data_IF_868304285586
#
_entry.id   IF_868304285586
#
_cell.length_a   1.000
_cell.length_b   1.000
_cell.length_c   1.000
_cell.angle_alpha   90.00
_cell.angle_beta   90.00
_cell.angle_gamma   90.00
#
_symmetry.space_group_name_H-M   'P 1'
#
loop_
_entity.id
_entity.type
_entity.pdbx_description
1 polymer ?
2 non-polymer ?
3 non-polymer ?
4 water ?
#
# COMPACT_ATOMS: atom_id res chain seq x y z
N UNK A 17 3.92 15.10 26.64
CA UNK A 17 4.12 13.87 25.80
C UNK A 17 3.24 13.95 24.55
N UNK A 18 3.68 14.71 23.53
CA UNK A 18 2.92 14.86 22.28
C UNK A 18 2.74 13.56 21.50
N UNK A 19 1.64 13.47 20.77
CA UNK A 19 1.34 12.31 19.96
C UNK A 19 0.89 12.75 18.58
N UNK A 20 0.92 11.82 17.63
CA UNK A 20 0.48 12.09 16.28
C UNK A 20 -0.75 11.24 16.03
N UNK A 21 -1.77 11.83 15.42
CA UNK A 21 -2.99 11.14 15.08
C UNK A 21 -2.96 10.87 13.58
N UNK A 22 -2.85 9.59 13.21
CA UNK A 22 -2.81 9.18 11.80
C UNK A 22 -4.18 8.72 11.36
N UNK A 23 -4.62 9.21 10.22
CA UNK A 23 -5.94 8.89 9.71
C UNK A 23 -5.95 8.35 8.28
N UNK A 24 -6.63 7.23 8.09
CA UNK A 24 -6.77 6.66 6.75
C UNK A 24 -8.26 6.60 6.48
N UNK A 25 -8.77 7.64 5.83
CA UNK A 25 -10.18 7.72 5.52
C UNK A 25 -10.43 7.00 4.21
N UNK A 26 -11.12 5.86 4.28
CA UNK A 26 -11.41 5.09 3.08
C UNK A 26 -12.83 5.30 2.60
N UNK A 27 -13.17 4.63 1.50
CA UNK A 27 -14.49 4.72 0.90
C UNK A 27 -15.60 4.25 1.84
N UNK A 28 -15.30 3.25 2.67
CA UNK A 28 -16.30 2.72 3.59
C UNK A 28 -15.85 2.66 5.05
N UNK A 29 -14.73 3.30 5.38
CA UNK A 29 -14.22 3.26 6.75
C UNK A 29 -13.20 4.34 7.09
N UNK A 30 -12.76 4.32 8.34
CA UNK A 30 -11.76 5.26 8.83
C UNK A 30 -10.80 4.57 9.78
N UNK A 31 -9.60 4.24 9.30
CA UNK A 31 -8.60 3.60 10.15
C UNK A 31 -7.78 4.70 10.79
N UNK A 32 -7.44 4.53 12.06
CA UNK A 32 -6.65 5.55 12.73
C UNK A 32 -5.72 4.95 13.78
N UNK A 33 -4.68 5.70 14.10
CA UNK A 33 -3.69 5.28 15.09
C UNK A 33 -3.11 6.53 15.76
N UNK A 34 -2.78 6.41 17.04
CA UNK A 34 -2.19 7.52 17.77
C UNK A 34 -0.78 7.06 18.20
N UNK A 35 0.24 7.60 17.56
CA UNK A 35 1.61 7.21 17.87
C UNK A 35 2.34 8.24 18.74
N UNK A 36 3.21 7.76 19.61
CA UNK A 36 3.98 8.63 20.48
C UNK A 36 5.01 9.33 19.60
N UNK A 37 5.14 10.64 19.74
CA UNK A 37 6.11 11.37 18.93
C UNK A 37 7.53 10.98 19.27
N UNK A 38 7.75 10.61 20.53
CA UNK A 38 9.08 10.21 20.99
C UNK A 38 9.55 8.88 20.43
N UNK A 39 8.78 7.83 20.68
CA UNK A 39 9.14 6.50 20.22
C UNK A 39 8.40 6.04 18.96
N UNK A 40 7.42 6.82 18.52
CA UNK A 40 6.63 6.46 17.34
C UNK A 40 5.82 5.19 17.57
N UNK A 41 5.69 4.80 18.84
CA UNK A 41 4.93 3.60 19.20
C UNK A 41 3.43 3.87 19.14
N UNK A 42 2.66 2.83 18.89
CA UNK A 42 1.21 2.99 18.85
C UNK A 42 0.67 2.97 20.28
N UNK A 43 -0.12 3.98 20.62
CA UNK A 43 -0.72 4.10 21.95
C UNK A 43 -2.19 3.75 21.87
N UNK A 44 -2.74 3.84 20.66
CA UNK A 44 -4.15 3.55 20.43
C UNK A 44 -4.42 3.41 18.94
N UNK A 45 -5.26 2.44 18.58
CA UNK A 45 -5.63 2.22 17.18
C UNK A 45 -7.12 1.90 17.11
N UNK A 46 -7.70 2.03 15.92
CA UNK A 46 -9.11 1.76 15.78
C UNK A 46 -9.62 1.80 14.35
N UNK A 47 -10.94 1.75 14.19
CA UNK A 47 -11.56 1.79 12.88
C UNK A 47 -13.07 1.92 12.92
N UNK A 48 -13.58 2.89 12.16
CA UNK A 48 -15.02 3.13 12.09
C UNK A 48 -15.47 2.51 10.78
N UNK A 49 -16.16 1.38 10.86
CA UNK A 49 -16.62 0.67 9.67
C UNK A 49 -18.10 0.88 9.38
N UNK A 50 -18.54 0.43 8.21
CA UNK A 50 -19.94 0.57 7.82
C UNK A 50 -20.32 2.03 7.64
N UNK A 51 -19.41 2.82 7.09
CA UNK A 51 -19.63 4.25 6.87
C UNK A 51 -20.71 4.55 5.83
N UNK A 52 -21.50 5.59 6.11
CA UNK A 52 -22.58 6.02 5.23
C UNK A 52 -23.71 4.98 5.18
N UNK A 53 -23.57 3.93 5.97
CA UNK A 53 -24.57 2.87 6.02
C UNK A 53 -25.52 3.11 7.20
N UNK A 54 -26.69 2.49 7.17
CA UNK A 54 -27.66 2.64 8.25
C UNK A 54 -27.16 1.94 9.51
N UNK A 55 -26.00 1.30 9.41
CA UNK A 55 -25.40 0.60 10.53
C UNK A 55 -23.89 0.83 10.55
N UNK A 56 -23.44 1.80 11.33
CA UNK A 56 -22.02 2.13 11.43
C UNK A 56 -21.50 1.98 12.85
N UNK A 57 -20.38 1.28 13.00
CA UNK A 57 -19.77 1.05 14.31
C UNK A 57 -18.31 1.45 14.38
N UNK A 58 -17.80 1.58 15.60
CA UNK A 58 -16.41 1.98 15.85
C UNK A 58 -15.76 1.05 16.88
N UNK A 59 -14.79 0.26 16.43
CA UNK A 59 -14.09 -0.68 17.29
C UNK A 59 -12.64 -0.29 17.61
N UNK A 60 -12.43 0.26 18.80
CA UNK A 60 -11.10 0.67 19.25
C UNK A 60 -10.41 -0.50 19.92
N UNK A 61 -9.19 -0.81 19.48
CA UNK A 61 -8.40 -1.94 20.01
C UNK A 61 -9.23 -3.20 20.05
N UNK A 62 -10.48 -3.08 19.65
CA UNK A 62 -11.40 -4.20 19.65
C UNK A 62 -12.09 -4.51 20.98
N UNK A 63 -12.37 -3.51 21.82
CA UNK A 63 -13.04 -3.81 23.08
C UNK A 63 -14.54 -3.56 23.05
N UNK A 64 -15.01 -2.76 22.09
CA UNK A 64 -16.44 -2.51 22.02
C UNK A 64 -16.99 -1.80 20.80
N UNK A 65 -17.44 -2.57 19.79
CA UNK A 65 -17.99 -1.87 18.64
C UNK A 65 -19.05 -0.85 19.09
N UNK A 66 -18.65 0.41 19.23
CA UNK A 66 -19.53 1.48 19.67
C UNK A 66 -20.62 1.64 18.61
N UNK A 67 -21.54 2.58 18.84
CA UNK A 67 -22.63 2.79 17.91
C UNK A 67 -22.70 4.22 17.39
N UNK A 68 -22.92 4.34 16.08
CA UNK A 68 -23.03 5.64 15.43
C UNK A 68 -23.77 5.46 14.11
N UNK A 69 -24.68 4.48 14.08
CA UNK A 69 -25.47 4.18 12.89
C UNK A 69 -25.92 5.46 12.17
N UNK A 70 -25.82 5.44 10.85
CA UNK A 70 -26.21 6.58 10.02
C UNK A 70 -25.40 7.83 10.39
N UNK A 71 -24.08 7.70 10.36
CA UNK A 71 -23.19 8.81 10.68
C UNK A 71 -22.22 9.05 9.54
N UNK A 72 -21.97 10.32 9.24
CA UNK A 72 -21.06 10.68 8.16
C UNK A 72 -19.61 10.62 8.64
N UNK A 73 -18.68 10.88 7.73
CA UNK A 73 -17.26 10.86 8.05
C UNK A 73 -16.89 11.75 9.22
N UNK A 74 -17.50 12.93 9.33
CA UNK A 74 -17.17 13.82 10.43
C UNK A 74 -17.73 13.36 11.77
N UNK A 75 -18.87 12.68 11.75
CA UNK A 75 -19.46 12.19 12.98
C UNK A 75 -18.59 11.05 13.50
N UNK A 76 -18.18 10.19 12.57
CA UNK A 76 -17.33 9.06 12.89
C UNK A 76 -16.02 9.53 13.52
N UNK A 77 -15.47 10.61 12.98
CA UNK A 77 -14.22 11.16 13.48
C UNK A 77 -14.47 11.88 14.80
N UNK A 78 -15.71 12.33 15.01
CA UNK A 78 -16.10 13.01 16.24
C UNK A 78 -16.13 11.97 17.36
N UNK A 79 -16.70 10.80 17.04
CA UNK A 79 -16.78 9.71 18.00
C UNK A 79 -15.35 9.37 18.43
N UNK A 80 -14.48 9.26 17.42
CA UNK A 80 -13.07 8.96 17.62
C UNK A 80 -12.44 10.06 18.48
N UNK A 81 -12.73 11.31 18.16
CA UNK A 81 -12.20 12.45 18.91
C UNK A 81 -12.58 12.39 20.38
N UNK A 82 -13.80 11.94 20.65
CA UNK A 82 -14.30 11.85 22.02
C UNK A 82 -13.57 10.77 22.81
N UNK A 83 -13.27 9.65 22.14
CA UNK A 83 -12.56 8.56 22.78
C UNK A 83 -11.14 8.96 23.14
N UNK A 84 -10.56 9.84 22.34
CA UNK A 84 -9.21 10.31 22.60
C UNK A 84 -9.28 11.24 23.80
N UNK A 85 -10.35 12.00 23.89
CA UNK A 85 -10.56 12.94 25.00
C UNK A 85 -10.92 12.19 26.27
N UNK A 86 -11.73 11.14 26.14
CA UNK A 86 -12.12 10.33 27.29
C UNK A 86 -10.89 9.69 27.89
N UNK A 87 -9.81 9.65 27.11
CA UNK A 87 -8.55 9.05 27.58
C UNK A 87 -7.47 10.12 27.73
N UNK A 88 -7.92 11.37 27.86
CA UNK A 88 -7.02 12.51 28.01
C UNK A 88 -5.89 12.58 26.98
N UNK A 89 -6.19 12.14 25.76
CA UNK A 89 -5.23 12.17 24.67
C UNK A 89 -5.37 13.46 23.87
N UNK A 90 -6.63 13.87 23.67
CA UNK A 90 -6.95 15.08 22.92
C UNK A 90 -5.98 16.24 23.11
N UNK A 91 -5.46 16.40 24.32
CA UNK A 91 -4.56 17.50 24.60
C UNK A 91 -3.10 17.29 24.18
N UNK A 92 -2.73 16.07 23.81
CA UNK A 92 -1.36 15.81 23.39
C UNK A 92 -1.21 15.69 21.88
N UNK A 93 -2.34 15.75 21.17
CA UNK A 93 -2.32 15.67 19.72
C UNK A 93 -1.68 16.92 19.13
N UNK A 94 -0.42 16.82 18.75
CA UNK A 94 0.31 17.95 18.19
C UNK A 94 0.36 17.95 16.66
N UNK A 95 0.08 16.79 16.08
CA UNK A 95 0.11 16.64 14.63
C UNK A 95 -0.94 15.65 14.17
N UNK A 96 -1.39 15.81 12.94
CA UNK A 96 -2.36 14.90 12.38
C UNK A 96 -1.87 14.53 10.99
N UNK A 97 -1.80 13.23 10.72
CA UNK A 97 -1.34 12.76 9.43
C UNK A 97 -2.47 12.17 8.62
N UNK A 98 -2.60 12.62 7.38
CA UNK A 98 -3.65 12.14 6.49
C UNK A 98 -3.06 11.34 5.36
N UNK A 99 -3.61 10.15 5.14
CA UNK A 99 -3.15 9.30 4.06
C UNK A 99 -4.00 9.64 2.85
N UNK A 100 -3.32 10.02 1.75
CA UNK A 100 -4.02 10.37 0.53
C UNK A 100 -3.76 9.30 -0.52
N UNK A 101 -4.83 8.78 -1.09
CA UNK A 101 -4.75 7.73 -2.08
C UNK A 101 -3.99 8.09 -3.36
N UNK A 102 -4.34 9.23 -3.96
CA UNK A 102 -3.73 9.65 -5.23
C UNK A 102 -3.28 11.12 -5.26
N UNK A 103 -2.02 11.34 -5.61
CA UNK A 103 -1.52 12.71 -5.66
C UNK A 103 -1.22 13.23 -7.06
N UNK A 104 -1.64 12.48 -8.09
CA UNK A 104 -1.38 12.89 -9.46
C UNK A 104 0.08 13.25 -9.65
N UNK A 105 0.36 14.25 -10.48
CA UNK A 105 1.72 14.71 -10.74
C UNK A 105 2.00 15.96 -9.91
N UNK A 106 1.04 16.34 -9.08
CA UNK A 106 1.19 17.55 -8.26
C UNK A 106 1.97 17.33 -6.98
N UNK A 107 1.89 16.14 -6.41
CA UNK A 107 2.61 15.89 -5.17
C UNK A 107 3.77 14.92 -5.31
N UNK A 108 4.95 15.38 -4.90
CA UNK A 108 6.16 14.57 -4.97
C UNK A 108 6.70 14.24 -3.59
N UNK A 109 6.08 14.81 -2.56
CA UNK A 109 6.48 14.57 -1.17
C UNK A 109 5.33 14.94 -0.23
N UNK A 110 5.49 14.63 1.04
CA UNK A 110 4.45 14.96 2.02
C UNK A 110 4.44 16.46 2.27
N UNK A 111 3.26 17.02 2.49
CA UNK A 111 3.13 18.46 2.73
C UNK A 111 2.23 18.85 3.91
N UNK A 112 2.42 20.09 4.36
CA UNK A 112 1.60 20.64 5.43
C UNK A 112 0.33 21.03 4.72
N UNK A 113 -0.81 20.57 5.21
CA UNK A 113 -2.08 20.89 4.57
C UNK A 113 -2.52 22.34 4.73
N UNK A 114 -2.79 22.98 3.60
CA UNK A 114 -3.26 24.37 3.54
C UNK A 114 -4.40 24.40 2.54
N UNK A 115 -5.03 25.56 2.36
CA UNK A 115 -6.13 25.69 1.41
C UNK A 115 -5.68 25.31 0.01
N UNK A 116 -4.43 25.65 -0.31
CA UNK A 116 -3.86 25.35 -1.62
C UNK A 116 -3.76 23.85 -1.83
N UNK A 117 -3.26 23.14 -0.81
CA UNK A 117 -3.12 21.70 -0.89
C UNK A 117 -4.48 21.05 -1.08
N UNK A 118 -5.49 21.53 -0.36
CA UNK A 118 -6.83 20.98 -0.50
C UNK A 118 -7.30 21.14 -1.94
N UNK A 119 -7.12 22.35 -2.47
CA UNK A 119 -7.50 22.64 -3.85
C UNK A 119 -6.81 21.67 -4.79
N UNK A 120 -5.51 21.47 -4.57
CA UNK A 120 -4.73 20.59 -5.41
C UNK A 120 -5.16 19.13 -5.30
N UNK A 121 -5.47 18.68 -4.09
CA UNK A 121 -5.92 17.30 -3.91
C UNK A 121 -7.24 17.15 -4.65
N UNK A 122 -8.03 18.21 -4.65
CA UNK A 122 -9.32 18.20 -5.33
C UNK A 122 -9.12 18.13 -6.85
N UNK A 123 -8.08 18.80 -7.33
CA UNK A 123 -7.77 18.83 -8.76
C UNK A 123 -7.42 17.44 -9.31
N UNK A 124 -6.74 16.62 -8.51
CA UNK A 124 -6.33 15.29 -8.94
C UNK A 124 -7.32 14.19 -8.58
N UNK A 125 -8.32 14.50 -7.77
CA UNK A 125 -9.31 13.51 -7.36
C UNK A 125 -9.94 12.72 -8.51
N UNK A 126 -10.05 13.33 -9.70
CA UNK A 126 -10.66 12.57 -10.79
C UNK A 126 -9.84 11.31 -11.12
N UNK A 127 -8.60 11.27 -10.64
CA UNK A 127 -7.72 10.13 -10.88
C UNK A 127 -8.04 8.97 -9.93
N UNK A 128 -8.79 9.28 -8.88
CA UNK A 128 -9.20 8.29 -7.88
C UNK A 128 -10.49 8.78 -7.23
N UNK A 129 -11.58 8.88 -8.02
CA UNK A 129 -12.91 9.33 -7.60
C UNK A 129 -13.31 8.97 -6.17
N UNK A 130 -13.75 7.73 -5.99
CA UNK A 130 -14.19 7.28 -4.67
C UNK A 130 -13.22 7.64 -3.54
N UNK A 131 -12.03 7.06 -3.61
CA UNK A 131 -10.99 7.20 -2.59
C UNK A 131 -10.55 8.58 -2.18
N UNK A 132 -10.17 9.42 -3.13
CA UNK A 132 -9.71 10.76 -2.81
C UNK A 132 -10.75 11.64 -2.12
N UNK A 133 -12.01 11.53 -2.54
CA UNK A 133 -13.06 12.34 -1.95
C UNK A 133 -13.25 11.95 -0.49
N UNK A 134 -13.12 10.65 -0.19
CA UNK A 134 -13.25 10.19 1.19
C UNK A 134 -12.09 10.80 1.99
N UNK A 135 -10.93 10.91 1.33
CA UNK A 135 -9.74 11.48 1.94
C UNK A 135 -9.98 12.93 2.30
N UNK A 136 -10.65 13.65 1.40
CA UNK A 136 -10.96 15.07 1.62
C UNK A 136 -11.98 15.20 2.75
N UNK A 137 -12.96 14.30 2.79
CA UNK A 137 -13.96 14.32 3.85
C UNK A 137 -13.22 14.24 5.18
N UNK A 138 -12.31 13.28 5.27
CA UNK A 138 -11.54 13.09 6.49
C UNK A 138 -10.72 14.31 6.87
N UNK A 139 -10.17 15.02 5.87
CA UNK A 139 -9.38 16.20 6.14
C UNK A 139 -10.32 17.31 6.64
N UNK A 140 -11.48 17.42 6.00
CA UNK A 140 -12.47 18.43 6.36
C UNK A 140 -12.92 18.26 7.81
N UNK A 141 -13.18 17.02 8.19
CA UNK A 141 -13.61 16.71 9.55
C UNK A 141 -12.46 16.94 10.54
N UNK A 142 -11.26 16.50 10.19
CA UNK A 142 -10.12 16.67 11.08
C UNK A 142 -9.85 18.15 11.30
N UNK A 143 -10.01 18.95 10.25
CA UNK A 143 -9.77 20.39 10.35
C UNK A 143 -10.80 21.03 11.28
N UNK A 144 -12.05 20.58 11.18
CA UNK A 144 -13.13 21.08 12.01
C UNK A 144 -12.88 20.72 13.48
N UNK A 145 -12.51 19.46 13.73
CA UNK A 145 -12.28 18.96 15.08
C UNK A 145 -10.97 19.35 15.77
N UNK A 146 -9.93 19.70 15.00
CA UNK A 146 -8.64 20.07 15.61
C UNK A 146 -8.01 21.28 14.90
N UNK A 147 -8.73 22.42 14.87
CA UNK A 147 -8.32 23.68 14.25
C UNK A 147 -6.90 24.18 14.52
N UNK A 148 -6.48 24.14 15.77
CA UNK A 148 -5.15 24.63 16.12
C UNK A 148 -4.03 23.62 15.89
N UNK A 149 -4.35 22.45 15.37
CA UNK A 149 -3.33 21.43 15.15
C UNK A 149 -2.83 21.35 13.71
N UNK A 150 -1.51 21.32 13.56
CA UNK A 150 -0.91 21.21 12.23
C UNK A 150 -1.32 19.86 11.62
N UNK A 151 -1.58 19.87 10.32
CA UNK A 151 -2.00 18.65 9.65
C UNK A 151 -1.22 18.47 8.35
N UNK A 152 -0.87 17.23 8.03
CA UNK A 152 -0.11 16.96 6.83
C UNK A 152 -0.74 15.86 5.99
N UNK A 153 -0.44 15.88 4.70
CA UNK A 153 -0.96 14.89 3.77
C UNK A 153 0.19 14.04 3.24
N UNK A 154 -0.04 12.73 3.24
CA UNK A 154 0.94 11.77 2.74
C UNK A 154 0.25 11.00 1.62
N UNK A 155 0.79 11.14 0.41
CA UNK A 155 0.23 10.52 -0.77
C UNK A 155 0.88 9.18 -1.13
N UNK A 156 0.05 8.17 -1.37
CA UNK A 156 0.51 6.83 -1.73
C UNK A 156 1.23 6.80 -3.05
N UNK A 157 1.16 7.90 -3.79
CA UNK A 157 1.77 8.00 -5.11
C UNK A 157 3.05 8.82 -5.22
N UNK A 158 3.29 9.71 -4.29
CA UNK A 158 4.46 10.59 -4.43
C UNK A 158 5.83 9.93 -4.57
N UNK A 159 6.07 8.83 -3.88
CA UNK A 159 7.37 8.17 -3.97
C UNK A 159 7.70 7.74 -5.41
N UNK A 160 6.68 7.41 -6.19
CA UNK A 160 6.89 6.97 -7.57
C UNK A 160 7.03 8.12 -8.58
N UNK A 161 6.96 9.36 -8.11
CA UNK A 161 7.07 10.50 -9.01
C UNK A 161 8.47 10.71 -9.60
N UNK A 162 9.42 9.88 -9.20
CA UNK A 162 10.77 9.99 -9.74
C UNK A 162 10.97 9.16 -11.00
N UNK A 163 9.95 8.37 -11.37
CA UNK A 163 10.03 7.54 -12.57
C UNK A 163 10.20 8.39 -13.80
N UNK A 164 11.04 7.93 -14.72
CA UNK A 164 11.29 8.62 -15.98
C UNK A 164 10.08 8.39 -16.88
N UNK A 165 9.91 9.20 -17.91
CA UNK A 165 8.78 9.07 -18.84
C UNK A 165 8.70 7.68 -19.48
N UNK A 166 9.86 7.16 -19.85
CA UNK A 166 9.97 5.84 -20.50
C UNK A 166 9.40 4.74 -19.61
N UNK A 167 9.39 5.00 -18.31
CA UNK A 167 8.87 4.04 -17.36
C UNK A 167 7.43 4.31 -16.93
N UNK A 168 6.93 5.52 -17.14
CA UNK A 168 5.55 5.79 -16.73
C UNK A 168 4.59 5.99 -17.88
N UNK A 169 5.12 6.06 -19.10
CA UNK A 169 4.25 6.23 -20.25
C UNK A 169 3.63 4.91 -20.70
N UNK A 170 2.41 4.98 -21.21
CA UNK A 170 1.73 3.82 -21.74
C UNK A 170 1.92 3.97 -23.23
N UNK A 171 1.71 2.89 -23.98
CA UNK A 171 1.87 2.95 -25.42
C UNK A 171 0.64 3.48 -26.13
N UNK A 172 -0.16 4.27 -25.43
CA UNK A 172 -1.36 4.85 -26.00
C UNK A 172 -1.02 6.15 -26.75
N UNK A 173 -1.94 6.61 -27.59
CA UNK A 173 -1.65 7.85 -28.32
C UNK A 173 -1.27 8.96 -27.34
N UNK A 174 -0.29 9.76 -27.71
CA UNK A 174 0.21 10.85 -26.88
C UNK A 174 -0.86 11.75 -26.25
N UNK A 175 -1.93 12.04 -27.01
CA UNK A 175 -3.01 12.89 -26.49
C UNK A 175 -3.54 12.40 -25.14
N UNK A 176 -3.70 11.10 -24.97
CA UNK A 176 -4.23 10.57 -23.71
C UNK A 176 -3.36 10.93 -22.51
N UNK A 177 -2.06 11.06 -22.73
CA UNK A 177 -1.17 11.42 -21.66
C UNK A 177 -1.20 12.92 -21.42
N UNK A 178 -0.85 13.69 -22.45
CA UNK A 178 -0.82 15.15 -22.36
C UNK A 178 -2.15 15.82 -22.03
N UNK A 179 -3.25 15.30 -22.58
CA UNK A 179 -4.56 15.87 -22.32
C UNK A 179 -5.27 15.27 -21.10
N UNK A 180 -5.47 13.97 -21.11
CA UNK A 180 -6.17 13.28 -20.01
C UNK A 180 -5.30 12.83 -18.84
N UNK A 181 -3.99 13.04 -18.91
CA UNK A 181 -3.10 12.64 -17.83
C UNK A 181 -3.01 11.14 -17.56
N UNK A 182 -3.19 10.32 -18.59
CA UNK A 182 -3.10 8.87 -18.45
C UNK A 182 -1.64 8.46 -18.47
N UNK A 183 -1.17 7.93 -17.34
CA UNK A 183 0.21 7.49 -17.20
C UNK A 183 0.27 6.59 -15.96
N UNK A 184 1.39 5.90 -15.78
CA UNK A 184 1.55 5.05 -14.62
C UNK A 184 1.82 5.96 -13.41
N UNK A 185 1.26 5.60 -12.26
CA UNK A 185 1.46 6.37 -11.05
C UNK A 185 2.07 5.45 -10.00
N UNK A 186 1.41 4.32 -9.75
CA UNK A 186 1.90 3.38 -8.76
C UNK A 186 1.37 3.72 -7.39
N UNK A 187 1.34 2.75 -6.50
CA UNK A 187 0.82 2.94 -5.15
C UNK A 187 1.71 2.21 -4.13
N UNK A 188 1.29 2.19 -2.86
CA UNK A 188 2.10 1.56 -1.81
C UNK A 188 3.40 2.36 -1.67
N UNK A 189 3.39 3.59 -2.19
CA UNK A 189 4.58 4.43 -2.12
C UNK A 189 5.13 4.66 -0.73
N UNK A 190 4.24 4.81 0.24
CA UNK A 190 4.67 5.04 1.61
C UNK A 190 5.34 3.78 2.17
N UNK A 191 4.78 2.63 1.85
CA UNK A 191 5.35 1.37 2.31
C UNK A 191 6.71 1.16 1.64
N UNK A 192 6.73 1.31 0.32
CA UNK A 192 7.95 1.15 -0.45
C UNK A 192 9.02 2.13 0.04
N UNK A 193 8.61 3.36 0.34
CA UNK A 193 9.53 4.36 0.82
C UNK A 193 10.06 3.93 2.19
N UNK A 194 9.14 3.66 3.12
CA UNK A 194 9.52 3.23 4.45
C UNK A 194 10.40 1.97 4.42
N UNK A 195 9.95 0.93 3.73
CA UNK A 195 10.70 -0.33 3.69
C UNK A 195 12.09 -0.19 3.09
N UNK A 196 12.22 0.55 1.99
CA UNK A 196 13.54 0.72 1.39
C UNK A 196 14.49 1.50 2.33
N UNK A 197 13.97 2.49 3.06
CA UNK A 197 14.83 3.23 4.00
C UNK A 197 15.38 2.24 5.01
N UNK A 198 14.51 1.38 5.54
CA UNK A 198 14.91 0.39 6.53
C UNK A 198 15.95 -0.60 5.98
N UNK A 199 15.82 -0.93 4.70
CA UNK A 199 16.72 -1.87 4.05
C UNK A 199 18.16 -1.39 4.01
N UNK A 200 18.35 -0.08 3.82
CA UNK A 200 19.70 0.47 3.77
C UNK A 200 20.43 0.15 5.08
N UNK A 201 19.70 0.19 6.19
CA UNK A 201 20.30 -0.12 7.47
C UNK A 201 20.51 -1.62 7.68
N UNK A 202 19.46 -2.41 7.48
CA UNK A 202 19.54 -3.85 7.64
C UNK A 202 20.62 -4.49 6.76
N UNK A 203 20.70 -4.04 5.51
CA UNK A 203 21.66 -4.59 4.57
C UNK A 203 22.99 -3.82 4.53
N UNK A 204 23.11 -2.77 5.33
CA UNK A 204 24.32 -1.95 5.38
C UNK A 204 24.71 -1.51 3.98
N UNK A 205 23.77 -0.89 3.28
CA UNK A 205 23.98 -0.39 1.93
C UNK A 205 24.10 1.12 1.92
N UNK A 206 24.75 1.64 0.89
CA UNK A 206 24.86 3.07 0.74
C UNK A 206 23.69 3.45 -0.17
N UNK A 207 22.70 4.14 0.39
CA UNK A 207 21.53 4.57 -0.35
C UNK A 207 21.88 5.12 -1.72
N UNK A 208 22.81 6.07 -1.75
CA UNK A 208 23.25 6.74 -2.96
C UNK A 208 23.83 5.81 -4.04
N UNK A 209 24.18 4.59 -3.66
CA UNK A 209 24.70 3.61 -4.62
C UNK A 209 24.10 2.27 -4.26
N UNK A 210 22.86 2.05 -4.68
CA UNK A 210 22.19 0.81 -4.33
C UNK A 210 21.06 0.43 -5.28
N UNK A 211 20.70 -0.85 -5.23
CA UNK A 211 19.64 -1.37 -6.06
C UNK A 211 18.78 -2.34 -5.26
N UNK A 212 17.55 -1.95 -5.02
CA UNK A 212 16.65 -2.80 -4.26
C UNK A 212 15.37 -3.06 -5.03
N UNK A 213 14.74 -4.17 -4.70
CA UNK A 213 13.45 -4.51 -5.27
C UNK A 213 12.64 -4.79 -4.02
N UNK A 214 11.54 -4.07 -3.85
CA UNK A 214 10.70 -4.29 -2.70
C UNK A 214 9.39 -4.89 -3.20
N UNK A 215 8.94 -5.94 -2.52
CA UNK A 215 7.71 -6.63 -2.87
C UNK A 215 6.69 -6.44 -1.77
N UNK A 216 5.81 -5.47 -1.97
CA UNK A 216 4.76 -5.23 -1.00
C UNK A 216 3.64 -6.20 -1.37
N UNK A 217 3.50 -7.26 -0.58
CA UNK A 217 2.48 -8.25 -0.84
C UNK A 217 1.42 -8.34 0.25
N UNK A 218 0.26 -7.74 -0.02
CA UNK A 218 -0.86 -7.77 0.91
C UNK A 218 -2.08 -8.11 0.08
N UNK A 219 -3.26 -7.65 0.47
CA UNK A 219 -4.46 -7.92 -0.32
C UNK A 219 -4.28 -7.18 -1.63
N UNK A 220 -3.62 -6.03 -1.54
CA UNK A 220 -3.29 -5.26 -2.71
C UNK A 220 -1.79 -5.55 -2.79
N UNK A 221 -1.24 -5.72 -3.99
CA UNK A 221 0.17 -6.05 -4.09
C UNK A 221 0.88 -5.34 -5.24
N UNK A 222 2.13 -4.97 -5.00
CA UNK A 222 2.92 -4.29 -6.02
C UNK A 222 4.42 -4.41 -5.80
N UNK A 223 5.17 -4.30 -6.88
CA UNK A 223 6.63 -4.38 -6.81
C UNK A 223 7.15 -2.96 -7.08
N UNK A 224 8.35 -2.67 -6.58
CA UNK A 224 8.97 -1.37 -6.80
C UNK A 224 10.49 -1.48 -6.84
N UNK A 225 11.09 -0.87 -7.86
CA UNK A 225 12.54 -0.85 -8.01
C UNK A 225 13.07 0.48 -7.46
N UNK A 226 13.93 0.42 -6.47
CA UNK A 226 14.50 1.62 -5.88
C UNK A 226 15.99 1.67 -6.19
N UNK A 227 16.36 2.57 -7.10
CA UNK A 227 17.74 2.74 -7.52
C UNK A 227 18.32 3.95 -6.78
N UNK A 228 19.40 3.73 -6.04
CA UNK A 228 20.04 4.80 -5.29
C UNK A 228 19.04 5.64 -4.47
N UNK A 229 18.15 4.96 -3.75
CA UNK A 229 17.16 5.64 -2.93
C UNK A 229 15.93 6.15 -3.65
N UNK A 230 15.92 6.06 -4.98
CA UNK A 230 14.76 6.53 -5.76
C UNK A 230 13.98 5.43 -6.47
N UNK A 231 12.66 5.61 -6.49
CA UNK A 231 11.77 4.68 -7.18
C UNK A 231 11.93 4.90 -8.68
N UNK A 232 12.29 3.85 -9.42
CA UNK A 232 12.45 3.98 -10.86
C UNK A 232 11.51 3.09 -11.67
N UNK A 233 10.76 2.25 -10.96
CA UNK A 233 9.78 1.38 -11.61
C UNK A 233 8.88 0.83 -10.52
N UNK A 234 7.60 0.61 -10.85
CA UNK A 234 6.65 0.07 -9.90
C UNK A 234 5.59 -0.65 -10.73
N UNK A 235 4.94 -1.67 -10.16
CA UNK A 235 3.99 -2.48 -10.94
C UNK A 235 2.56 -1.99 -11.12
N UNK A 236 1.98 -1.30 -10.15
CA UNK A 236 0.63 -0.80 -10.35
C UNK A 236 0.69 0.28 -11.42
N UNK A 237 -0.43 0.61 -12.04
CA UNK A 237 -0.40 1.60 -13.10
C UNK A 237 -1.09 2.90 -12.77
N UNK A 238 -1.93 3.37 -13.68
CA UNK A 238 -2.67 4.60 -13.44
C UNK A 238 -3.58 4.29 -12.26
N UNK A 239 -3.91 3.01 -12.12
CA UNK A 239 -4.77 2.54 -11.04
C UNK A 239 -4.13 1.33 -10.37
N UNK A 240 -4.69 0.91 -9.23
CA UNK A 240 -4.16 -0.25 -8.50
C UNK A 240 -4.43 -1.59 -9.19
N UNK A 241 -5.07 -1.56 -10.35
CA UNK A 241 -5.39 -2.80 -11.07
C UNK A 241 -4.29 -3.46 -11.91
N UNK A 242 -3.28 -2.70 -12.29
CA UNK A 242 -2.21 -3.27 -13.10
C UNK A 242 -1.11 -3.94 -12.30
N UNK A 243 -0.39 -4.85 -12.95
CA UNK A 243 0.71 -5.54 -12.31
C UNK A 243 0.43 -6.94 -11.80
N UNK A 244 0.83 -7.18 -10.56
CA UNK A 244 0.65 -8.46 -9.92
C UNK A 244 -0.81 -8.85 -9.76
N UNK A 245 -1.04 -10.16 -9.69
CA UNK A 245 -2.37 -10.69 -9.45
C UNK A 245 -2.48 -10.54 -7.94
N UNK A 246 -3.67 -10.18 -7.45
CA UNK A 246 -3.84 -9.97 -6.02
C UNK A 246 -4.97 -10.78 -5.40
N UNK A 247 -5.40 -10.37 -4.21
CA UNK A 247 -6.47 -11.07 -3.52
C UNK A 247 -7.72 -11.23 -4.35
N UNK A 248 -8.24 -10.11 -4.86
CA UNK A 248 -9.45 -10.13 -5.69
C UNK A 248 -9.21 -9.43 -7.02
N UNK A 249 -8.01 -8.92 -7.23
CA UNK A 249 -7.66 -8.23 -8.46
C UNK A 249 -6.86 -9.14 -9.40
N UNK A 250 -7.21 -9.08 -10.68
CA UNK A 250 -6.58 -9.90 -11.72
C UNK A 250 -5.10 -9.63 -11.97
N UNK A 251 -4.73 -8.34 -12.00
CA UNK A 251 -3.35 -7.98 -12.29
C UNK A 251 -3.28 -7.78 -13.79
N UNK A 252 -2.08 -7.77 -14.36
CA UNK A 252 -1.95 -7.57 -15.80
C UNK A 252 -2.93 -8.49 -16.52
N UNK A 253 -3.64 -7.92 -17.49
CA UNK A 253 -4.59 -8.68 -18.29
C UNK A 253 -4.64 -8.15 -19.72
N UNK A 254 -4.41 -9.05 -20.67
CA UNK A 254 -4.44 -8.73 -22.09
C UNK A 254 -5.76 -8.02 -22.43
N UNK A 255 -5.65 -6.77 -22.90
CA UNK A 255 -6.84 -5.98 -23.25
C UNK A 255 -7.62 -6.65 -24.38
N UNK A 256 -6.91 -7.33 -25.28
CA UNK A 256 -7.58 -8.00 -26.37
C UNK A 256 -8.52 -9.05 -25.80
N UNK A 257 -8.06 -9.71 -24.75
CA UNK A 257 -8.85 -10.75 -24.08
C UNK A 257 -10.08 -10.15 -23.43
N UNK A 258 -9.91 -8.99 -22.80
CA UNK A 258 -11.03 -8.33 -22.14
C UNK A 258 -12.06 -7.90 -23.17
N UNK A 259 -11.59 -7.47 -24.32
CA UNK A 259 -12.46 -7.02 -25.41
C UNK A 259 -13.22 -8.20 -25.99
N UNK A 260 -12.53 -9.32 -26.12
CA UNK A 260 -13.11 -10.54 -26.66
C UNK A 260 -14.19 -11.06 -25.73
N UNK A 261 -13.90 -11.07 -24.44
CA UNK A 261 -14.86 -11.52 -23.45
C UNK A 261 -16.13 -10.70 -23.54
N UNK A 262 -16.00 -9.38 -23.58
CA UNK A 262 -17.13 -8.47 -23.66
C UNK A 262 -18.11 -8.83 -24.78
N UNK A 263 -17.57 -9.05 -25.98
CA UNK A 263 -18.39 -9.40 -27.13
C UNK A 263 -19.00 -10.78 -26.97
N UNK A 264 -18.35 -11.61 -26.16
CA UNK A 264 -18.80 -12.98 -25.94
C UNK A 264 -19.90 -13.15 -24.90
N UNK A 265 -19.84 -12.36 -23.83
CA UNK A 265 -20.83 -12.43 -22.76
C UNK A 265 -21.70 -11.17 -22.71
N UNK A 266 -21.52 -10.30 -23.69
CA UNK A 266 -22.29 -9.08 -23.74
C UNK A 266 -22.14 -8.17 -22.55
N UNK A 267 -21.03 -8.28 -21.82
CA UNK A 267 -20.80 -7.44 -20.65
C UNK A 267 -20.16 -6.11 -21.06
N UNK A 268 -20.32 -5.10 -20.21
CA UNK A 268 -19.76 -3.77 -20.48
C UNK A 268 -18.44 -3.61 -19.72
N UNK A 269 -17.78 -2.48 -19.91
CA UNK A 269 -16.52 -2.19 -19.24
C UNK A 269 -16.74 -2.13 -17.73
N UNK A 270 -17.91 -1.63 -17.33
CA UNK A 270 -18.24 -1.55 -15.91
C UNK A 270 -18.38 -2.96 -15.36
N UNK A 271 -19.11 -3.79 -16.09
CA UNK A 271 -19.30 -5.19 -15.67
C UNK A 271 -17.93 -5.81 -15.47
N UNK A 272 -17.10 -5.70 -16.50
CA UNK A 272 -15.76 -6.26 -16.50
C UNK A 272 -14.83 -5.59 -15.49
N UNK A 273 -15.00 -4.29 -15.27
CA UNK A 273 -14.17 -3.55 -14.32
C UNK A 273 -14.38 -4.10 -12.92
N UNK A 274 -15.63 -4.40 -12.59
CA UNK A 274 -15.99 -4.93 -11.29
C UNK A 274 -15.46 -6.35 -11.09
N UNK A 275 -15.47 -7.14 -12.15
CA UNK A 275 -14.99 -8.51 -12.08
C UNK A 275 -13.48 -8.55 -11.87
N UNK A 276 -12.77 -7.65 -12.54
CA UNK A 276 -11.32 -7.57 -12.46
C UNK A 276 -10.82 -7.06 -11.12
N UNK A 277 -11.64 -6.24 -10.48
CA UNK A 277 -11.31 -5.62 -9.20
C UNK A 277 -11.84 -6.37 -7.98
N UNK A 278 -13.02 -6.97 -8.11
CA UNK A 278 -13.65 -7.65 -6.98
C UNK A 278 -13.88 -9.16 -7.02
N UNK A 279 -13.74 -9.78 -8.18
CA UNK A 279 -13.99 -11.22 -8.29
C UNK A 279 -12.84 -12.04 -8.87
N UNK A 280 -11.70 -11.38 -9.11
CA UNK A 280 -10.57 -12.05 -9.70
C UNK A 280 -9.44 -12.41 -8.73
N UNK A 281 -8.24 -12.58 -9.28
CA UNK A 281 -7.08 -12.92 -8.47
C UNK A 281 -7.14 -14.26 -7.77
N UNK A 282 -6.65 -14.29 -6.53
CA UNK A 282 -6.66 -15.51 -5.75
C UNK A 282 -8.08 -16.03 -5.60
N UNK A 283 -9.02 -15.13 -5.35
CA UNK A 283 -10.42 -15.49 -5.19
C UNK A 283 -10.94 -16.07 -6.50
N UNK A 284 -10.75 -15.32 -7.58
CA UNK A 284 -11.20 -15.76 -8.89
C UNK A 284 -10.70 -17.11 -9.36
N UNK A 285 -9.40 -17.38 -9.21
CA UNK A 285 -8.86 -18.66 -9.66
C UNK A 285 -9.20 -19.81 -8.72
N UNK A 286 -9.02 -19.61 -7.43
CA UNK A 286 -9.29 -20.67 -6.46
C UNK A 286 -10.79 -20.94 -6.34
N UNK A 287 -11.59 -19.91 -6.52
CA UNK A 287 -13.03 -20.06 -6.38
C UNK A 287 -13.27 -20.54 -4.96
N UNK A 288 -12.42 -20.07 -4.06
CA UNK A 288 -12.48 -20.45 -2.65
C UNK A 288 -12.35 -19.23 -1.73
N UNK A 289 -11.22 -18.54 -1.81
CA UNK A 289 -10.99 -17.39 -0.97
C UNK A 289 -9.87 -16.50 -1.51
N UNK A 290 -9.83 -15.27 -1.02
CA UNK A 290 -8.81 -14.31 -1.40
C UNK A 290 -7.72 -14.33 -0.32
N UNK A 291 -8.00 -15.04 0.77
CA UNK A 291 -7.07 -15.14 1.88
C UNK A 291 -6.05 -16.25 1.64
N UNK A 292 -4.77 -15.87 1.63
CA UNK A 292 -3.70 -16.83 1.41
C UNK A 292 -3.69 -17.95 2.45
N UNK A 293 -3.94 -17.60 3.71
CA UNK A 293 -3.97 -18.59 4.78
C UNK A 293 -4.97 -19.70 4.45
N UNK A 294 -6.15 -19.29 3.95
CA UNK A 294 -7.19 -20.24 3.59
C UNK A 294 -6.73 -21.13 2.44
N UNK A 295 -6.16 -20.52 1.40
CA UNK A 295 -5.69 -21.26 0.24
C UNK A 295 -4.50 -22.16 0.54
N UNK A 296 -3.60 -21.69 1.40
CA UNK A 296 -2.43 -22.49 1.76
C UNK A 296 -2.90 -23.78 2.39
N UNK A 297 -3.92 -23.69 3.25
CA UNK A 297 -4.47 -24.86 3.90
C UNK A 297 -5.17 -25.72 2.85
N UNK A 298 -5.97 -25.07 2.01
CA UNK A 298 -6.70 -25.76 0.96
C UNK A 298 -5.75 -26.63 0.14
N UNK A 299 -4.63 -26.03 -0.29
CA UNK A 299 -3.64 -26.77 -1.08
C UNK A 299 -3.08 -27.92 -0.27
N UNK A 300 -2.72 -27.65 0.98
CA UNK A 300 -2.18 -28.70 1.84
C UNK A 300 -3.15 -29.87 1.86
N UNK A 301 -4.44 -29.57 1.77
CA UNK A 301 -5.49 -30.59 1.80
C UNK A 301 -5.74 -31.24 0.44
N UNK A 302 -5.05 -30.76 -0.60
CA UNK A 302 -5.22 -31.35 -1.92
C UNK A 302 -6.09 -30.60 -2.90
N UNK A 303 -6.52 -29.40 -2.53
CA UNK A 303 -7.36 -28.58 -3.42
C UNK A 303 -6.51 -28.18 -4.63
N UNK A 304 -6.94 -28.60 -5.82
CA UNK A 304 -6.19 -28.32 -7.04
C UNK A 304 -6.21 -26.86 -7.50
N UNK A 305 -7.37 -26.22 -7.47
CA UNK A 305 -7.47 -24.83 -7.89
C UNK A 305 -6.84 -23.85 -6.91
N UNK A 306 -6.61 -24.28 -5.68
CA UNK A 306 -5.99 -23.42 -4.70
C UNK A 306 -4.50 -23.42 -5.01
N UNK A 307 -3.99 -24.61 -5.34
CA UNK A 307 -2.59 -24.78 -5.69
C UNK A 307 -2.29 -23.96 -6.96
N UNK A 308 -3.25 -23.92 -7.88
CA UNK A 308 -3.09 -23.18 -9.13
C UNK A 308 -3.11 -21.68 -8.90
N UNK A 309 -4.02 -21.22 -8.05
CA UNK A 309 -4.12 -19.79 -7.75
C UNK A 309 -2.80 -19.33 -7.10
N UNK A 310 -2.26 -20.14 -6.20
CA UNK A 310 -1.03 -19.79 -5.52
C UNK A 310 0.18 -19.82 -6.46
N UNK A 311 0.24 -20.84 -7.32
CA UNK A 311 1.34 -20.98 -8.28
C UNK A 311 1.36 -19.83 -9.28
N UNK A 312 0.18 -19.42 -9.70
CA UNK A 312 0.04 -18.35 -10.67
C UNK A 312 0.48 -17.05 -10.02
N UNK A 313 0.05 -16.88 -8.77
CA UNK A 313 0.36 -15.71 -7.95
C UNK A 313 1.88 -15.61 -7.81
N UNK A 314 2.51 -16.72 -7.46
CA UNK A 314 3.97 -16.81 -7.30
C UNK A 314 4.70 -16.54 -8.60
N UNK A 315 4.18 -17.12 -9.68
CA UNK A 315 4.79 -16.95 -10.99
C UNK A 315 4.79 -15.47 -11.43
N UNK A 316 3.67 -14.78 -11.23
CA UNK A 316 3.59 -13.36 -11.63
C UNK A 316 4.44 -12.44 -10.78
N UNK A 317 4.60 -12.77 -9.51
CA UNK A 317 5.44 -11.98 -8.61
C UNK A 317 6.91 -12.09 -9.06
N UNK A 318 7.36 -13.31 -9.34
CA UNK A 318 8.74 -13.55 -9.76
C UNK A 318 9.03 -12.84 -11.07
N UNK A 319 8.06 -12.88 -11.98
CA UNK A 319 8.20 -12.25 -13.29
C UNK A 319 8.38 -10.73 -13.17
N UNK A 320 7.57 -10.09 -12.33
CA UNK A 320 7.69 -8.65 -12.16
C UNK A 320 8.92 -8.28 -11.34
N UNK A 321 9.28 -9.12 -10.38
CA UNK A 321 10.47 -8.82 -9.58
C UNK A 321 11.69 -8.78 -10.48
N UNK A 322 11.79 -9.77 -11.39
CA UNK A 322 12.91 -9.85 -12.31
C UNK A 322 12.86 -8.71 -13.32
N UNK A 323 11.67 -8.42 -13.83
CA UNK A 323 11.52 -7.35 -14.79
C UNK A 323 11.90 -5.99 -14.21
N UNK A 324 11.49 -5.73 -12.97
CA UNK A 324 11.80 -4.47 -12.32
C UNK A 324 13.30 -4.30 -12.08
N UNK A 325 13.98 -5.44 -11.89
CA UNK A 325 15.42 -5.40 -11.64
C UNK A 325 16.17 -4.81 -12.83
N UNK A 326 15.54 -4.84 -14.00
CA UNK A 326 16.15 -4.30 -15.22
C UNK A 326 16.35 -2.78 -15.11
N UNK A 327 15.66 -2.15 -14.17
CA UNK A 327 15.77 -0.71 -13.99
C UNK A 327 16.87 -0.37 -12.99
N UNK A 328 17.59 -1.38 -12.54
CA UNK A 328 18.69 -1.17 -11.60
C UNK A 328 20.02 -1.41 -12.30
N UNK A 329 21.06 -0.72 -11.84
CA UNK A 329 22.38 -0.90 -12.43
C UNK A 329 23.02 -2.10 -11.73
N UNK A 330 22.54 -2.40 -10.53
CA UNK A 330 23.02 -3.52 -9.72
C UNK A 330 21.98 -3.94 -8.68
N UNK A 331 21.73 -5.24 -8.58
CA UNK A 331 20.74 -5.75 -7.62
C UNK A 331 21.42 -6.16 -6.30
N UNK A 332 21.14 -5.38 -5.25
CA UNK A 332 21.73 -5.65 -3.94
C UNK A 332 20.80 -6.43 -3.04
N UNK A 333 19.50 -6.18 -3.15
CA UNK A 333 18.56 -6.87 -2.31
C UNK A 333 17.13 -6.93 -2.79
N UNK A 334 16.41 -7.91 -2.27
CA UNK A 334 15.01 -8.13 -2.57
C UNK A 334 14.34 -8.18 -1.21
N UNK A 335 13.43 -7.24 -0.97
CA UNK A 335 12.76 -7.14 0.31
C UNK A 335 11.29 -7.50 0.23
N UNK A 336 10.87 -8.38 1.14
CA UNK A 336 9.48 -8.80 1.21
C UNK A 336 8.78 -8.08 2.36
N UNK A 337 7.59 -7.56 2.09
CA UNK A 337 6.85 -6.85 3.12
C UNK A 337 5.35 -7.00 2.88
N UNK A 338 4.55 -6.55 3.85
CA UNK A 338 3.12 -6.66 3.74
C UNK A 338 2.60 -7.90 4.44
N UNK A 339 1.29 -7.95 4.64
CA UNK A 339 0.66 -9.09 5.29
C UNK A 339 1.12 -10.45 4.76
N UNK A 340 1.34 -10.54 3.45
CA UNK A 340 1.77 -11.78 2.85
C UNK A 340 3.29 -11.91 2.85
N UNK A 341 3.96 -10.84 2.45
CA UNK A 341 5.39 -10.85 2.40
C UNK A 341 6.06 -11.07 3.75
N UNK A 342 5.41 -10.58 4.81
CA UNK A 342 5.94 -10.70 6.17
C UNK A 342 5.61 -12.04 6.86
N UNK A 343 4.48 -12.63 6.50
CA UNK A 343 4.04 -13.86 7.14
C UNK A 343 4.03 -15.17 6.33
N UNK A 344 4.02 -15.10 5.01
CA UNK A 344 3.97 -16.35 4.24
C UNK A 344 5.31 -17.00 3.95
N UNK A 345 5.66 -17.99 4.77
CA UNK A 345 6.89 -18.73 4.60
C UNK A 345 6.91 -19.43 3.24
N UNK A 346 5.77 -19.99 2.84
CA UNK A 346 5.67 -20.70 1.57
C UNK A 346 5.83 -19.82 0.35
N UNK A 347 5.05 -18.75 0.27
CA UNK A 347 5.15 -17.86 -0.88
C UNK A 347 6.54 -17.30 -1.04
N UNK A 348 7.15 -16.85 0.06
CA UNK A 348 8.51 -16.30 -0.04
C UNK A 348 9.44 -17.33 -0.66
N UNK A 349 9.42 -18.55 -0.16
CA UNK A 349 10.30 -19.59 -0.70
C UNK A 349 10.03 -19.88 -2.17
N UNK A 350 8.76 -19.99 -2.55
CA UNK A 350 8.42 -20.27 -3.94
C UNK A 350 8.91 -19.16 -4.86
N UNK A 351 8.66 -17.91 -4.49
CA UNK A 351 9.12 -16.79 -5.31
C UNK A 351 10.63 -16.86 -5.45
N UNK A 352 11.30 -17.02 -4.32
CA UNK A 352 12.76 -17.06 -4.34
C UNK A 352 13.32 -18.23 -5.15
N UNK A 353 12.68 -19.39 -5.09
CA UNK A 353 13.15 -20.53 -5.86
C UNK A 353 12.86 -20.30 -7.35
N UNK A 354 11.84 -19.48 -7.62
CA UNK A 354 11.48 -19.15 -9.00
C UNK A 354 12.43 -18.06 -9.55
N UNK A 355 13.38 -17.61 -8.73
CA UNK A 355 14.33 -16.59 -9.16
C UNK A 355 15.76 -17.09 -9.05
N UNK A 356 15.93 -18.41 -9.18
CA UNK A 356 17.25 -19.00 -9.11
C UNK A 356 18.13 -18.44 -10.20
N UNK A 357 17.50 -17.98 -11.27
CA UNK A 357 18.23 -17.41 -12.39
C UNK A 357 19.04 -16.19 -11.96
N UNK A 358 18.56 -15.48 -10.94
CA UNK A 358 19.25 -14.29 -10.45
C UNK A 358 20.34 -14.64 -9.45
N UNK A 359 20.52 -15.93 -9.18
CA UNK A 359 21.54 -16.36 -8.24
C UNK A 359 21.14 -16.29 -6.78
N UNK A 360 19.83 -16.36 -6.51
CA UNK A 360 19.35 -16.31 -5.13
C UNK A 360 19.50 -17.66 -4.41
N UNK A 361 19.92 -17.61 -3.15
CA UNK A 361 20.08 -18.82 -2.36
C UNK A 361 19.38 -18.59 -1.02
N UNK A 362 18.33 -19.36 -0.77
CA UNK A 362 17.54 -19.23 0.44
C UNK A 362 18.01 -20.01 1.66
N UNK A 363 17.87 -19.41 2.83
CA UNK A 363 18.21 -20.06 4.09
C UNK A 363 16.85 -20.42 4.66
N UNK A 364 16.44 -21.67 4.48
CA UNK A 364 15.15 -22.13 4.95
C UNK A 364 14.88 -21.92 6.44
N UNK A 365 15.85 -22.23 7.30
CA UNK A 365 15.61 -22.02 8.73
C UNK A 365 15.30 -20.56 9.00
N UNK A 366 16.02 -19.66 8.33
CA UNK A 366 15.78 -18.23 8.48
C UNK A 366 14.42 -17.86 7.92
N UNK A 367 14.09 -18.41 6.76
CA UNK A 367 12.80 -18.11 6.15
C UNK A 367 11.64 -18.68 6.96
N UNK A 368 11.92 -19.66 7.81
CA UNK A 368 10.89 -20.29 8.62
C UNK A 368 10.42 -19.45 9.81
N UNK A 369 11.29 -18.57 10.30
CA UNK A 369 10.96 -17.72 11.45
C UNK A 369 9.69 -16.86 11.28
N UNK A 370 8.86 -16.78 12.33
CA UNK A 370 7.64 -15.97 12.24
C UNK A 370 7.94 -14.47 12.24
N UNK A 371 6.94 -13.67 11.89
CA UNK A 371 7.12 -12.22 11.79
C UNK A 371 7.57 -11.53 13.08
N UNK A 372 7.43 -12.23 14.20
CA UNK A 372 7.84 -11.71 15.50
C UNK A 372 9.34 -11.41 15.50
N UNK A 373 10.06 -11.97 14.53
CA UNK A 373 11.50 -11.75 14.44
C UNK A 373 11.89 -10.45 13.71
N UNK A 374 10.86 -9.68 13.35
CA UNK A 374 11.07 -8.40 12.69
C UNK A 374 11.92 -8.36 11.42
N UNK A 375 12.65 -7.27 11.27
CA UNK A 375 13.52 -7.10 10.10
C UNK A 375 14.57 -8.19 10.19
N UNK A 376 14.60 -9.05 9.17
CA UNK A 376 15.51 -10.19 9.16
C UNK A 376 15.95 -10.61 7.76
N UNK A 377 17.12 -11.22 7.67
CA UNK A 377 17.63 -11.70 6.39
C UNK A 377 17.22 -13.16 6.25
N UNK A 378 16.81 -13.57 5.05
CA UNK A 378 16.39 -14.95 4.83
C UNK A 378 17.18 -15.69 3.77
N UNK A 379 18.14 -15.01 3.16
CA UNK A 379 18.96 -15.63 2.14
C UNK A 379 20.23 -16.14 2.82
N UNK A 380 20.87 -17.14 2.22
CA UNK A 380 22.11 -17.70 2.75
C UNK A 380 23.25 -16.83 2.25
N UNK A 381 24.45 -17.03 2.79
CA UNK A 381 25.60 -16.23 2.37
C UNK A 381 25.94 -16.38 0.87
N UNK A 382 26.02 -17.63 0.38
CA UNK A 382 26.34 -17.88 -1.04
C UNK A 382 25.46 -17.12 -2.03
N UNK A 383 24.33 -16.63 -1.54
CA UNK A 383 23.38 -15.89 -2.36
C UNK A 383 24.02 -14.63 -2.98
N UNK A 384 23.77 -14.41 -4.27
CA UNK A 384 24.33 -13.26 -4.97
C UNK A 384 23.55 -12.00 -4.63
N UNK A 385 22.31 -12.19 -4.17
CA UNK A 385 21.46 -11.09 -3.79
C UNK A 385 20.89 -11.36 -2.41
N UNK A 386 20.96 -10.37 -1.54
CA UNK A 386 20.42 -10.54 -0.20
C UNK A 386 18.91 -10.50 -0.24
N UNK A 387 18.26 -11.38 0.52
CA UNK A 387 16.81 -11.42 0.59
C UNK A 387 16.46 -11.19 2.03
N UNK A 388 15.42 -10.41 2.28
CA UNK A 388 15.04 -10.12 3.64
C UNK A 388 13.55 -9.82 3.78
N UNK A 389 13.09 -9.82 5.03
CA UNK A 389 11.70 -9.50 5.34
C UNK A 389 11.78 -8.27 6.22
N UNK A 390 10.99 -7.26 5.89
CA UNK A 390 10.96 -6.03 6.66
C UNK A 390 9.52 -5.62 6.82
N UNK A 391 8.96 -5.78 8.03
CA UNK A 391 7.56 -5.40 8.24
C UNK A 391 7.38 -3.92 7.91
N UNK A 392 6.33 -3.62 7.17
CA UNK A 392 6.07 -2.24 6.80
C UNK A 392 5.33 -1.54 7.94
N UNK A 393 5.47 -0.22 8.01
CA UNK A 393 4.80 0.57 9.02
C UNK A 393 4.45 1.93 8.42
N UNK A 394 3.34 1.96 7.68
CA UNK A 394 2.91 3.17 7.01
C UNK A 394 2.47 4.26 7.98
N UNK A 395 1.92 3.87 9.12
CA UNK A 395 1.49 4.83 10.14
C UNK A 395 2.73 5.54 10.68
N UNK A 396 3.80 4.77 10.90
CA UNK A 396 5.03 5.34 11.42
C UNK A 396 5.68 6.24 10.39
N UNK A 397 5.69 5.80 9.14
CA UNK A 397 6.28 6.60 8.08
C UNK A 397 5.55 7.95 8.01
N UNK A 398 4.22 7.91 8.10
CA UNK A 398 3.40 9.12 8.06
C UNK A 398 3.70 10.03 9.24
N UNK A 399 3.75 9.44 10.43
CA UNK A 399 4.03 10.19 11.65
C UNK A 399 5.40 10.85 11.55
N UNK A 400 6.38 10.12 11.02
CA UNK A 400 7.74 10.64 10.86
C UNK A 400 7.78 11.86 9.93
N UNK A 401 6.95 11.83 8.89
CA UNK A 401 6.88 12.94 7.94
C UNK A 401 6.25 14.12 8.65
N UNK A 402 5.18 13.83 9.39
CA UNK A 402 4.48 14.85 10.15
C UNK A 402 5.44 15.49 11.14
N UNK A 403 6.18 14.67 11.87
CA UNK A 403 7.15 15.18 12.85
C UNK A 403 8.15 16.12 12.17
N UNK A 404 8.66 15.71 11.02
CA UNK A 404 9.60 16.54 10.28
C UNK A 404 8.97 17.89 9.94
N UNK A 405 7.77 17.84 9.37
CA UNK A 405 7.05 19.06 8.99
C UNK A 405 6.59 19.88 10.18
N UNK A 406 6.64 19.28 11.38
CA UNK A 406 6.23 19.99 12.56
C UNK A 406 7.21 21.09 12.95
N UNK A 407 8.41 21.02 12.40
CA UNK A 407 9.46 22.01 12.69
C UNK A 407 9.50 23.14 11.67
N UNK A 408 8.58 23.11 10.70
CA UNK A 408 8.53 24.12 9.66
C UNK A 408 7.67 25.33 10.05
N UNK A 409 7.95 26.46 9.41
CA UNK A 409 7.21 27.70 9.66
C UNK A 409 6.35 27.98 8.43
N UNK A 410 5.02 27.91 8.60
CA UNK A 410 4.09 28.13 7.49
C UNK A 410 3.37 29.47 7.58
#
# INVERSE_FOLDING_TARGET
MRGSHHHHHHGMASNEFPVVLVINCGSSSIKFSVLDVATCDVLMAGIADGMNTENAFLSINGDKPINLAHSNYEDALKAIAFELEKRDLTDSVALIGHRIAHGGELFTQSVIITDEIIDNIRRVSPLAPLHNYANLSGIDAARHLFPAVRQVAVFDTSFHQTLAPEAYLYGLPWEYFSSLGVRRYGFHGTSHRYVSRRAYELLDLDEKDSGLIVAHLGNGASICAVRNGQSVDTSMGMTPLEGLMMGTRSGDVDFGAMAWIAKETGQTLSDLERVVNKESGLLGISGLSSDLRVLEKAWHEGHERARLAIKTFVHRIARHIAGHAASLHRLDGIIFTGGIGENSVLIRQLVIEHLGVLGLTLDVEMNKQPNSHGERIISANPSQVICAVIPTNEEKMIALDAIHLGNVKAPVEFA
#
